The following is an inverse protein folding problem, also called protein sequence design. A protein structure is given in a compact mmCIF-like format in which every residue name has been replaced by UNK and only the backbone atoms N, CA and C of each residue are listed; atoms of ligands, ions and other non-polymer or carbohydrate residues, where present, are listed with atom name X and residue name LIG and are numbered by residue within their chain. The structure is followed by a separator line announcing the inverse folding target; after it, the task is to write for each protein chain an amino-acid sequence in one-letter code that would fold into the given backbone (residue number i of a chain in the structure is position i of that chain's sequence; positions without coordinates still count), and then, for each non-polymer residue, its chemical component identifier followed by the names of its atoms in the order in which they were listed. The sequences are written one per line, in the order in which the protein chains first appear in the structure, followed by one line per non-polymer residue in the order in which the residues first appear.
data_IF_001312358490
#
_entry.id   IF_001312358490
#
_cell.length_a   1.000
_cell.length_b   1.000
_cell.length_c   1.000
_cell.angle_alpha   90.00
_cell.angle_beta   90.00
_cell.angle_gamma   90.00
#
_symmetry.space_group_name_H-M   'P 1'
#
loop_
_entity.id
_entity.type
_entity.pdbx_description
1 polymer ?
#
# COMPACT_ATOMS: atom_id res chain seq x y z
N UNK A 1 -30.30 15.59 -18.75
CA UNK A 1 -28.91 14.94 -18.54
C UNK A 1 -29.04 13.29 -18.82
N UNK A 2 -28.51 12.48 -19.80
CA UNK A 2 -28.77 11.92 -19.71
C UNK A 2 -28.68 10.46 -19.27
N UNK A 3 -29.08 9.47 -18.65
CA UNK A 3 -28.94 8.59 -17.68
C UNK A 3 -27.94 7.90 -17.65
N UNK A 4 -26.43 7.95 -17.92
CA UNK A 4 -25.74 7.69 -18.34
C UNK A 4 -23.84 8.30 -17.80
N UNK A 5 -23.11 7.63 -17.30
CA UNK A 5 -21.71 8.06 -16.73
C UNK A 5 -20.89 7.14 -17.63
N UNK A 6 -19.70 7.34 -17.58
CA UNK A 6 -18.66 6.38 -18.10
C UNK A 6 -17.59 6.41 -17.05
N UNK A 7 -17.59 5.48 -16.11
CA UNK A 7 -16.23 5.49 -14.97
C UNK A 7 -15.25 5.31 -15.71
N UNK A 8 -14.03 5.96 -15.36
CA UNK A 8 -12.63 5.59 -15.82
C UNK A 8 -11.59 5.35 -14.64
N UNK A 9 -11.00 4.53 -14.99
CA UNK A 9 -9.86 4.14 -13.88
C UNK A 9 -8.96 4.13 -14.40
N UNK A 10 -8.09 4.68 -13.99
CA UNK A 10 -6.26 4.68 -14.24
C UNK A 10 -5.45 5.44 -13.27
N UNK A 11 -4.14 5.48 -13.44
CA UNK A 11 -3.36 5.89 -12.58
C UNK A 11 -3.17 7.82 -12.40
N UNK A 12 -2.56 8.05 -11.53
CA UNK A 12 -2.59 9.53 -11.51
C UNK A 12 -2.26 10.30 -12.95
N UNK A 13 -1.42 9.84 -13.92
CA UNK A 13 -1.48 10.41 -15.12
C UNK A 13 -2.48 10.49 -16.00
N UNK A 14 -3.25 9.32 -15.42
CA UNK A 14 -4.82 9.54 -16.53
C UNK A 14 -5.49 10.24 -15.55
N UNK A 15 -5.69 10.78 -14.59
CA UNK A 15 -6.38 11.28 -13.60
C UNK A 15 -6.09 12.89 -14.12
N UNK A 16 -4.81 13.49 -14.50
CA UNK A 16 -4.34 14.98 -15.05
C UNK A 16 -4.81 14.79 -16.31
N UNK A 17 -4.93 13.84 -17.51
CA UNK A 17 -5.42 13.83 -19.02
C UNK A 17 -6.83 13.82 -18.81
N UNK A 18 -7.37 13.22 -17.89
CA UNK A 18 -8.88 13.07 -17.98
C UNK A 18 -9.71 14.99 -17.11
N UNK A 19 -8.68 15.10 -16.78
CA UNK A 19 -8.84 16.53 -15.68
C UNK A 19 -8.84 17.51 -17.26
N UNK A 20 -7.75 17.93 -17.41
CA UNK A 20 -7.39 18.60 -18.63
C UNK A 20 -7.79 18.36 -20.06
N UNK A 21 -8.64 16.93 -20.13
CA UNK A 21 -10.05 17.41 -21.20
C UNK A 21 -11.14 18.05 -20.64
N UNK A 22 -11.21 18.03 -19.51
CA UNK A 22 -12.79 18.43 -19.49
C UNK A 22 -12.80 19.57 -19.02
N UNK A 23 -10.97 20.42 -18.72
CA UNK A 23 -11.02 21.81 -18.54
C UNK A 23 -11.04 22.29 -20.11
N UNK A 24 -10.70 21.76 -20.88
CA UNK A 24 -10.19 22.06 -22.14
C UNK A 24 -11.40 22.13 -22.63
N UNK A 25 -12.62 21.28 -22.78
CA UNK A 25 -13.55 21.03 -22.85
C UNK A 25 -14.74 22.33 -22.29
N UNK A 26 -14.33 22.81 -21.34
CA UNK A 26 -15.61 23.35 -20.65
C UNK A 26 -16.32 24.41 -21.29
N UNK A 27 -16.22 25.02 -22.35
CA UNK A 27 -16.99 26.07 -22.80
C UNK A 27 -17.59 25.70 -24.22
N UNK A 28 -17.68 24.67 -24.24
CA UNK A 28 -18.42 23.28 -25.23
C UNK A 28 -20.00 23.66 -24.49
N UNK A 29 -20.93 23.62 -25.73
CA UNK A 29 -22.38 24.30 -25.31
C UNK A 29 -23.16 23.00 -24.76
N UNK A 30 -22.97 21.76 -25.12
CA UNK A 30 -23.68 20.33 -24.50
C UNK A 30 -22.55 19.72 -23.73
N UNK A 31 -23.24 19.86 -22.73
CA UNK A 31 -22.90 18.40 -21.57
C UNK A 31 -21.95 17.23 -22.54
N UNK A 32 -22.20 16.63 -23.48
CA UNK A 32 -21.51 15.65 -24.10
C UNK A 32 -20.46 16.27 -24.67
N UNK A 33 -20.46 17.27 -25.42
CA UNK A 33 -18.97 18.03 -25.98
C UNK A 33 -18.19 18.61 -24.72
N UNK A 34 -18.69 18.94 -23.60
CA UNK A 34 -17.69 18.93 -22.29
C UNK A 34 -16.95 17.66 -21.46
N UNK A 35 -17.56 16.66 -22.23
CA UNK A 35 -17.17 15.05 -22.17
C UNK A 35 -17.86 15.12 -20.36
N UNK A 36 -18.82 15.95 -19.58
CA UNK A 36 -19.35 15.68 -18.38
C UNK A 36 -20.31 14.32 -17.50
N UNK A 37 -20.53 13.23 -18.71
CA UNK A 37 -20.39 12.17 -18.15
C UNK A 37 -19.28 11.04 -17.97
N UNK A 38 -17.91 11.72 -17.98
CA UNK A 38 -16.88 11.03 -18.20
C UNK A 38 -16.46 11.09 -16.74
N UNK A 39 -16.40 10.48 -15.26
CA UNK A 39 -16.04 10.55 -13.88
C UNK A 39 -14.69 9.36 -13.81
N UNK A 40 -13.88 10.22 -13.48
CA UNK A 40 -12.59 9.40 -13.14
C UNK A 40 -12.72 8.77 -11.86
N UNK A 41 -12.49 7.46 -11.55
CA UNK A 41 -12.47 6.85 -10.27
C UNK A 41 -10.76 6.51 -10.49
N UNK A 42 -10.00 6.60 -8.76
CA UNK A 42 -9.02 6.85 -8.31
C UNK A 42 -8.38 4.73 -8.08
N UNK A 43 -7.23 4.76 -8.94
CA UNK A 43 -7.10 3.46 -8.97
C UNK A 43 -6.70 2.54 -7.42
N UNK A 44 -7.21 2.29 -6.98
CA UNK A 44 -6.58 1.21 -6.08
C UNK A 44 -5.34 0.45 -5.92
N UNK A 45 -4.89 0.03 -6.96
CA UNK A 45 -3.85 -1.02 -6.84
C UNK A 45 -2.61 0.02 -6.77
N UNK A 46 -2.21 1.22 -7.96
CA UNK A 46 -1.88 2.46 -7.66
C UNK A 46 -1.75 2.82 -6.46
N UNK A 47 -2.72 3.34 -5.83
CA UNK A 47 -2.69 3.68 -4.67
C UNK A 47 -2.23 2.99 -3.54
N UNK A 48 -2.40 1.91 -3.72
CA UNK A 48 -1.78 0.35 -2.79
C UNK A 48 0.20 0.81 -3.45
N UNK A 49 0.15 0.90 -4.39
CA UNK A 49 1.78 1.01 -4.82
C UNK A 49 2.32 2.21 -4.28
N UNK A 50 1.66 3.81 -4.41
CA UNK A 50 1.94 4.94 -3.69
C UNK A 50 2.26 4.63 -2.57
N UNK A 51 1.42 4.04 -1.48
CA UNK A 51 1.20 3.79 -0.20
C UNK A 51 3.00 3.40 0.30
N UNK A 52 2.99 1.83 -0.07
CA UNK A 52 4.73 1.09 -0.28
C UNK A 52 5.50 2.23 -0.47
N UNK A 53 5.33 3.24 -1.56
CA UNK A 53 6.36 4.10 -1.53
C UNK A 53 6.34 4.89 -0.86
N UNK A 54 5.66 5.70 -0.23
CA UNK A 54 5.67 6.26 0.71
C UNK A 54 6.04 5.95 1.71
N UNK A 55 6.22 4.67 2.63
CA UNK A 55 6.47 3.99 3.77
C UNK A 55 8.09 3.99 3.41
N UNK A 56 8.87 3.54 2.09
CA UNK A 56 10.33 3.06 1.88
C UNK A 56 10.81 4.83 1.63
N UNK A 57 9.86 5.91 1.18
CA UNK A 57 10.22 7.13 1.51
C UNK A 57 10.95 7.51 2.40
N UNK A 58 10.07 7.51 3.71
CA UNK A 58 10.23 8.22 4.87
C UNK A 58 11.12 7.21 5.87
N UNK A 59 11.00 5.90 5.62
CA UNK A 59 11.95 4.61 6.59
C UNK A 59 13.24 4.27 5.70
N UNK A 60 13.36 4.17 4.51
CA UNK A 60 13.98 3.70 3.78
C UNK A 60 15.34 4.90 3.18
N UNK A 61 14.24 5.91 2.44
CA UNK A 61 15.43 6.59 1.30
C UNK A 61 16.55 7.42 1.70
N UNK A 62 15.91 8.37 3.41
CA UNK A 62 17.28 8.88 3.99
C UNK A 62 18.14 7.56 4.52
N UNK A 63 19.61 8.09 3.95
CA UNK A 63 20.44 7.29 4.31
C UNK A 63 21.04 6.60 5.61
N UNK A 64 20.25 7.74 6.62
CA UNK A 64 20.87 8.16 8.24
C UNK A 64 19.34 7.43 8.79
N UNK A 65 18.49 6.94 8.28
CA UNK A 65 17.96 6.30 8.57
C UNK A 65 17.97 4.76 8.19
N UNK A 66 18.78 4.38 7.92
CA UNK A 66 19.20 3.35 7.51
C UNK A 66 19.91 1.99 9.06
N UNK A 67 20.54 2.78 9.70
CA UNK A 67 21.97 2.59 10.24
C UNK A 67 21.42 1.63 11.79
N UNK A 68 20.57 2.00 12.19
CA UNK A 68 20.06 1.81 13.71
C UNK A 68 19.51 0.14 13.58
N UNK A 69 20.16 -0.27 14.57
CA UNK A 69 19.63 -1.81 14.81
C UNK A 69 17.98 -1.84 14.86
N UNK A 70 16.84 -1.15 14.78
CA UNK A 70 16.02 -0.95 14.66
C UNK A 70 14.95 -0.33 13.61
N UNK A 71 15.87 -0.31 12.31
CA UNK A 71 15.56 0.52 11.55
C UNK A 71 15.18 -0.46 10.21
N UNK A 72 13.69 -0.07 9.80
CA UNK A 72 13.22 -1.14 8.98
C UNK A 72 14.52 -1.79 7.85
N UNK A 73 15.30 -0.88 7.32
CA UNK A 73 16.00 -1.38 6.61
C UNK A 73 17.11 -3.09 6.79
N UNK A 74 17.14 -2.39 8.54
CA UNK A 74 18.16 -3.69 9.14
C UNK A 74 17.04 -5.14 9.39
N UNK A 75 15.95 -4.54 10.12
CA UNK A 75 15.50 -5.58 9.73
C UNK A 75 14.77 -6.40 8.56
N UNK A 76 14.48 -6.15 7.33
CA UNK A 76 14.52 -6.27 6.12
C UNK A 76 15.66 -7.08 5.73
N UNK A 77 17.17 -6.98 6.12
CA UNK A 77 18.00 -7.17 5.98
C UNK A 77 18.24 -9.08 6.22
N UNK A 78 17.62 -8.78 7.63
CA UNK A 78 17.49 -9.78 8.27
C UNK A 78 16.82 -11.30 7.40
N UNK A 79 15.71 -10.65 6.76
CA UNK A 79 14.82 -12.06 5.91
C UNK A 79 15.59 -12.09 4.29
N UNK A 80 16.08 -10.92 4.02
CA UNK A 80 16.32 -10.64 2.64
C UNK A 80 17.76 -9.82 2.37
N UNK A 81 18.72 -10.67 2.98
CA UNK A 81 19.92 -10.27 3.07
C UNK A 81 20.30 -9.75 1.16
N UNK A 82 20.27 -10.34 0.58
CA UNK A 82 20.58 -10.35 -0.75
C UNK A 82 19.65 -9.66 -1.68
N UNK A 83 18.78 -8.52 -1.26
CA UNK A 83 18.39 -7.77 -1.59
C UNK A 83 18.34 -6.19 -1.50
N UNK A 84 19.38 -5.95 -0.31
CA UNK A 84 19.30 -4.82 0.55
C UNK A 84 19.44 -3.80 -0.11
N UNK A 85 20.51 -3.88 -1.43
CA UNK A 85 20.67 -2.94 -2.02
C UNK A 85 19.75 -2.28 -3.16
N UNK A 86 19.37 -3.13 -3.68
CA UNK A 86 17.53 -3.18 -4.62
C UNK A 86 16.75 -2.13 -3.37
N UNK A 87 16.57 -2.80 -2.43
CA UNK A 87 15.37 -1.72 -1.54
C UNK A 87 15.83 -0.93 -0.95
N UNK A 88 17.59 -0.72 -0.69
CA UNK A 88 17.74 0.73 -0.31
C UNK A 88 17.69 1.86 -1.73
N UNK A 89 17.79 1.40 -2.58
CA UNK A 89 17.94 2.36 -3.80
C UNK A 89 16.35 2.41 -4.24
N UNK A 90 15.70 1.47 -5.21
CA UNK A 90 14.66 1.47 -5.51
C UNK A 90 13.95 -0.28 -5.93
N UNK A 91 13.00 -0.42 -4.73
CA UNK A 91 12.51 -1.58 -4.57
C UNK A 91 11.56 -1.88 -5.70
N UNK A 92 11.15 -1.34 -6.01
CA UNK A 92 9.62 -1.38 -6.58
C UNK A 92 8.19 -2.12 -5.84
N UNK A 93 7.39 -2.09 -5.97
CA UNK A 93 6.20 -2.21 -5.42
C UNK A 93 6.22 -3.52 -4.68
N UNK A 94 6.10 -4.91 -6.03
CA UNK A 94 6.42 -6.25 -5.07
C UNK A 94 7.39 -6.33 -4.03
N UNK A 95 8.36 -5.79 -3.92
CA UNK A 95 9.78 -6.03 -3.13
C UNK A 95 8.92 -5.31 -1.64
N UNK A 96 8.56 -3.93 -1.54
CA UNK A 96 8.24 -3.26 -0.51
C UNK A 96 6.89 -3.82 -0.08
N UNK A 97 6.10 -3.77 -0.72
CA UNK A 97 4.99 -4.91 -0.24
C UNK A 97 5.39 -6.54 0.80
N UNK A 98 5.80 -6.70 0.05
CA UNK A 98 6.31 -7.84 0.76
C UNK A 98 7.34 -7.59 2.03
N UNK A 99 7.75 -7.00 1.71
CA UNK A 99 8.85 -6.30 3.21
C UNK A 99 7.75 -5.99 4.36
N UNK A 100 6.98 -4.93 3.98
CA UNK A 100 5.63 -4.23 4.78
C UNK A 100 5.47 -5.15 5.75
N UNK A 101 4.58 -6.51 4.61
CA UNK A 101 3.51 -7.37 5.33
C UNK A 101 4.69 -8.74 6.13
N UNK A 102 5.67 -9.35 5.86
CA UNK A 102 6.87 -10.00 6.62
C UNK A 102 7.90 -8.89 7.80
N UNK A 103 7.60 -7.70 7.91
CA UNK A 103 8.05 -7.45 8.82
C UNK A 103 7.61 -6.86 10.04
N UNK A 104 6.14 -6.32 9.40
CA UNK A 104 4.97 -5.91 10.38
C UNK A 104 4.47 -7.24 11.01
N UNK A 105 4.27 -8.05 10.35
CA UNK A 105 3.45 -9.87 10.97
C UNK A 105 5.10 -9.86 11.87
N UNK A 106 6.01 -9.70 11.61
CA UNK A 106 7.27 -9.78 12.94
C UNK A 106 7.33 -8.91 14.04
N UNK A 107 6.71 -7.83 13.52
CA UNK A 107 6.48 -6.43 14.53
C UNK A 107 6.01 -6.89 15.52
N UNK A 108 4.55 -6.92 14.88
CA UNK A 108 3.38 -7.86 16.21
C UNK A 108 3.45 -8.90 16.70
N UNK A 109 3.77 -9.75 16.64
CA UNK A 109 4.51 -11.17 17.48
C UNK A 109 5.90 -10.19 18.45
N UNK A 110 6.44 -9.70 17.84
CA UNK A 110 7.53 -9.01 19.20
C UNK A 110 6.50 -8.64 19.78
N UNK A 111 5.70 -7.46 20.16
CA UNK A 111 4.87 -6.79 20.81
C UNK A 111 4.17 -7.61 21.42
N UNK A 112 3.08 -8.80 20.76
CA UNK A 112 2.96 -9.79 21.49
C UNK A 112 3.89 -10.52 22.87
N UNK A 113 5.26 -10.36 22.34
CA UNK A 113 5.85 -10.98 23.07
C UNK A 113 5.98 -10.53 24.58
N UNK A 114 6.42 -8.89 24.37
CA UNK A 114 6.57 -7.93 25.43
C UNK A 114 5.58 -8.00 25.87
N UNK A 115 4.52 -7.75 25.70
CA UNK A 115 2.95 -8.02 26.43
C UNK A 115 2.55 -9.11 27.35
N UNK A 116 3.08 -10.20 26.78
CA UNK A 116 3.18 -12.02 27.10
C UNK A 116 4.34 -11.81 28.39
N UNK A 117 5.09 -11.35 27.98
CA UNK A 117 6.09 -11.17 29.33
C UNK A 117 6.03 -10.45 30.04
N UNK A 118 5.17 -9.39 30.41
CA UNK A 118 4.36 -8.80 31.33
C UNK A 118 3.25 -8.79 31.80
N UNK A 119 2.57 -10.33 31.34
CA UNK A 119 1.55 -10.42 31.82
C UNK A 119 1.11 -11.20 32.77
N UNK A 120 0.43 -11.21 33.78
CA UNK A 120 0.40 -12.31 35.16
C UNK A 120 1.53 -12.96 35.75
N UNK A 121 1.35 -14.32 35.15
CA UNK A 121 2.54 -15.04 35.22
C UNK A 121 3.84 -14.85 34.90
N UNK A 122 4.20 -13.63 33.74
CA UNK A 122 5.60 -13.31 33.45
C UNK A 122 6.02 -14.64 31.70
N UNK A 123 5.72 -14.30 30.93
CA UNK A 123 5.99 -15.58 30.52
C UNK A 123 7.13 -15.15 29.35
N UNK A 124 8.54 -15.82 29.10
CA UNK A 124 9.32 -15.41 28.68
C UNK A 124 9.57 -15.69 26.95
N UNK A 125 8.22 -16.33 26.44
CA UNK A 125 8.07 -16.76 24.90
C UNK A 125 6.49 -16.96 24.66
N UNK A 126 6.37 -16.79 23.17
CA UNK A 126 4.83 -16.51 22.52
C UNK A 126 4.37 -18.28 22.67
N UNK A 127 5.53 -19.27 22.91
CA UNK A 127 5.54 -20.50 22.99
C UNK A 127 4.84 -20.75 24.53
N UNK A 128 5.54 -20.59 25.47
CA UNK A 128 4.92 -20.58 26.85
C UNK A 128 3.64 -20.02 26.97
N UNK A 129 3.50 -18.90 26.52
CA UNK A 129 2.57 -17.77 26.55
C UNK A 129 1.04 -18.48 25.72
N UNK A 130 1.06 -19.41 24.69
CA UNK A 130 0.12 -20.34 23.70
C UNK A 130 -0.20 -21.91 24.80
N UNK A 131 1.06 -22.51 25.50
CA UNK A 131 1.14 -23.59 26.53
C UNK A 131 -0.28 -23.43 27.39
N UNK A 132 -0.02 -22.07 28.15
CA UNK A 132 -0.30 -21.65 29.01
C UNK A 132 -2.06 -21.54 28.81
N UNK A 133 -2.07 -21.50 27.32
CA UNK A 133 -3.98 -21.98 26.83
C UNK A 133 -4.98 -20.73 27.14
N UNK A 134 -4.07 -19.61 26.75
CA UNK A 134 -5.12 -18.16 27.52
C UNK A 134 -6.31 -18.16 26.49
N UNK A 135 -7.46 -17.67 26.99
CA UNK A 135 -8.43 -17.81 27.06
C UNK A 135 -8.64 -16.23 25.95
N UNK A 136 -10.28 -16.49 25.24
CA UNK A 136 -10.03 -15.45 24.42
C UNK A 136 -10.20 -14.23 25.08
N UNK A 137 -10.64 -13.57 25.86
CA UNK A 137 -10.87 -12.62 26.57
C UNK A 137 -9.50 -12.55 27.27
N UNK A 138 -9.04 -13.24 27.45
CA UNK A 138 -7.19 -12.57 27.80
C UNK A 138 -6.22 -12.04 26.49
N UNK A 139 -6.93 -12.82 25.40
CA UNK A 139 -5.76 -12.29 24.10
C UNK A 139 -6.76 -11.26 23.61
N UNK A 140 -8.11 -11.48 23.89
CA UNK A 140 -8.85 -9.90 23.49
C UNK A 140 -8.43 -8.41 24.26
N UNK A 141 -8.16 -8.74 25.82
CA UNK A 141 -7.76 -7.75 26.45
C UNK A 141 -6.42 -7.15 25.91
N UNK A 142 -5.08 -8.04 25.79
CA UNK A 142 -4.08 -8.15 25.58
C UNK A 142 -3.71 -7.64 24.59
N UNK A 143 -4.70 -7.62 23.23
CA UNK A 143 -4.49 -7.10 21.85
C UNK A 143 -5.23 -6.00 21.87
N UNK A 144 -6.15 -5.33 22.71
CA UNK A 144 -6.13 -4.10 23.03
C UNK A 144 -4.84 -3.25 23.59
N UNK A 145 -4.42 -4.01 24.88
CA UNK A 145 -3.39 -3.23 25.56
C UNK A 145 -2.54 -2.88 24.57
N UNK A 146 -1.99 -3.91 23.95
CA UNK A 146 -0.72 -3.75 22.11
C UNK A 146 -1.39 -3.20 21.63
N UNK A 147 -2.38 -2.37 21.06
CA UNK A 147 -3.07 -1.42 19.97
C UNK A 147 -2.44 -0.19 21.19
N UNK A 148 -3.31 0.08 22.25
CA UNK A 148 -2.36 1.75 22.49
C UNK A 148 -1.41 1.66 23.00
N UNK A 149 -0.43 0.92 23.35
CA UNK A 149 0.77 0.48 23.69
C UNK A 149 1.67 0.80 22.46
N UNK A 150 1.32 0.09 21.12
CA UNK A 150 2.54 0.20 19.70
C UNK A 150 1.90 1.00 19.13
N UNK A 151 0.55 1.34 19.37
CA UNK A 151 0.31 2.36 17.77
C UNK A 151 -0.10 3.90 18.43
N UNK A 152 1.10 4.69 17.62
CA UNK A 152 1.15 5.61 18.24
C UNK A 152 -0.06 6.73 17.70
N UNK A 153 -0.50 7.43 18.46
CA UNK A 153 -0.95 8.60 18.33
C UNK A 153 -0.38 9.83 18.77
N UNK A 154 -1.34 11.25 18.14
CA UNK A 154 -0.23 12.27 17.62
C UNK A 154 0.06 12.88 19.06
N UNK A 155 -0.55 12.77 20.43
CA UNK A 155 -0.33 13.35 21.90
C UNK A 155 1.30 12.44 22.34
N UNK A 156 0.93 10.98 21.68
CA UNK A 156 1.93 9.57 22.56
C UNK A 156 3.29 10.34 21.67
N UNK A 157 3.30 10.68 20.79
CA UNK A 157 4.91 10.43 19.97
C UNK A 157 5.40 12.10 20.52
N UNK A 158 4.18 13.22 20.65
CA UNK A 158 4.53 14.57 21.18
C UNK A 158 5.50 14.39 22.57
N UNK A 159 4.77 13.45 23.25
CA UNK A 159 4.93 13.39 24.74
C UNK A 159 6.26 12.72 24.54
N UNK A 160 6.56 11.58 23.99
CA UNK A 160 8.13 10.41 23.69
C UNK A 160 9.04 11.82 23.56
N UNK A 161 8.57 12.55 22.31
CA UNK A 161 9.48 14.16 21.89
C UNK A 161 10.11 14.53 22.88
N UNK A 162 9.13 15.18 23.92
CA UNK A 162 9.48 15.97 25.11
C UNK A 162 10.31 15.17 25.89
N UNK A 163 10.28 13.81 26.34
CA UNK A 163 11.08 13.64 27.36
C UNK A 163 12.56 14.04 27.11
N UNK A 164 13.07 14.05 28.63
CA UNK A 164 14.62 14.55 28.76
C UNK A 164 15.33 13.87 28.17
N UNK A 165 16.74 14.01 27.25
CA UNK A 165 17.13 13.44 26.22
C UNK A 165 18.06 12.04 27.17
N UNK A 166 18.23 11.93 28.48
CA UNK A 166 18.72 10.61 29.33
C UNK A 166 17.47 9.58 29.51
N UNK A 167 16.25 10.23 28.92
CA UNK A 167 14.95 8.98 29.20
C UNK A 167 14.41 8.62 27.77
N UNK A 168 14.40 10.11 27.09
CA UNK A 168 14.09 9.72 25.24
C UNK A 168 14.48 8.49 24.87
N UNK A 169 14.11 7.84 23.97
CA UNK A 169 14.35 6.56 23.10
C UNK A 169 14.09 6.98 21.78
N UNK A 170 15.17 7.58 21.23
CA UNK A 170 14.71 8.02 19.48
C UNK A 170 14.62 6.45 18.75
N UNK A 171 14.97 5.63 18.69
CA UNK A 171 14.58 4.70 18.13
C UNK A 171 13.46 3.39 18.37
N UNK A 172 12.56 3.60 19.37
CA UNK A 172 11.43 2.92 19.73
C UNK A 172 10.45 4.15 18.92
N UNK A 173 10.66 5.26 19.29
CA UNK A 173 9.86 6.94 18.79
C UNK A 173 9.89 6.05 17.11
N UNK A 174 10.77 5.62 16.14
CA UNK A 174 10.84 5.43 15.30
C UNK A 174 10.39 4.15 14.55
N UNK A 175 10.16 3.07 15.30
CA UNK A 175 9.68 1.89 15.99
C UNK A 175 8.24 1.95 15.82
N UNK A 176 8.01 3.08 16.66
CA UNK A 176 6.42 2.93 16.83
C UNK A 176 6.10 3.72 15.57
N UNK A 177 6.59 4.50 14.97
CA UNK A 177 5.75 5.48 13.57
C UNK A 177 5.76 3.89 12.55
N UNK A 178 6.86 3.80 12.95
CA UNK A 178 6.74 2.31 11.56
C UNK A 178 6.21 1.65 11.17
N UNK A 179 5.74 0.96 13.02
CA UNK A 179 4.49 -0.21 12.85
C UNK A 179 3.24 0.36 12.72
N UNK A 180 3.18 1.52 13.04
CA UNK A 180 1.42 2.83 12.81
C UNK A 180 1.25 2.41 10.83
N UNK A 181 2.05 2.96 10.22
CA UNK A 181 2.36 3.02 8.89
C UNK A 181 2.41 1.67 7.98
N UNK A 182 2.81 0.89 9.17
CA UNK A 182 2.80 -0.17 8.04
C UNK A 182 1.08 -1.30 9.01
N UNK A 183 0.71 -1.22 10.10
CA UNK A 183 -0.37 -1.45 9.98
C UNK A 183 -1.52 -0.46 8.98
N UNK A 184 -1.33 0.65 8.86
CA UNK A 184 -2.32 1.30 8.29
C UNK A 184 -2.23 0.76 6.39
N UNK A 185 -1.32 0.57 6.25
CA UNK A 185 -1.09 -0.09 5.11
C UNK A 185 -1.32 -1.81 5.06
N UNK A 186 -1.83 -2.34 6.17
CA UNK A 186 -1.84 -4.07 5.72
C UNK A 186 -3.35 -3.61 5.73
N UNK A 187 -4.19 -2.71 6.66
CA UNK A 187 -5.33 -2.12 6.93
C UNK A 187 -6.09 -2.46 5.60
N UNK A 188 -5.56 -1.23 4.80
CA UNK A 188 -5.93 -0.64 3.41
C UNK A 188 -6.10 -2.03 2.43
N UNK A 189 -4.46 -3.23 2.51
CA UNK A 189 -4.78 -4.17 1.76
C UNK A 189 -5.96 -5.18 2.72
N UNK A 190 -5.86 -5.23 3.45
CA UNK A 190 -6.82 -6.03 3.99
C UNK A 190 -8.37 -5.98 3.47
N UNK A 191 -8.54 -4.57 3.94
CA UNK A 191 -10.13 -4.20 3.39
C UNK A 191 -10.36 -4.29 1.75
N UNK A 192 -9.36 -3.77 1.07
CA UNK A 192 -9.70 -3.71 -0.20
C UNK A 192 -9.40 -5.39 -0.98
N UNK A 193 -9.22 -6.29 -0.08
CA UNK A 193 -9.52 -7.64 -0.50
C UNK A 193 -10.26 -8.33 0.32
N UNK A 194 -10.78 -7.99 1.01
CA UNK A 194 -12.06 -7.96 1.35
C UNK A 194 -13.30 -7.86 0.71
N UNK A 195 -13.23 -6.63 -0.59
CA UNK A 195 -14.25 -5.72 -0.62
C UNK A 195 -14.80 -4.82 -0.09
N UNK A 196 -14.45 -4.52 1.21
CA UNK A 196 -15.28 -3.45 2.19
C UNK A 196 -14.33 -2.07 1.42
N UNK A 197 -15.38 -1.21 0.82
CA UNK A 197 -15.29 -0.09 0.26
C UNK A 197 -15.24 1.17 1.13
N UNK A 198 -16.13 1.03 2.63
CA UNK A 198 -16.26 1.79 3.33
C UNK A 198 -14.71 1.80 4.21
N UNK A 199 -14.33 0.70 4.60
CA UNK A 199 -13.10 0.71 5.38
C UNK A 199 -12.05 0.50 4.44
N UNK A 200 -12.04 0.54 3.33
CA UNK A 200 -11.12 1.93 2.46
C UNK A 200 -11.34 2.90 2.53
N UNK A 201 -12.15 3.75 2.26
CA UNK A 201 -12.41 4.79 2.39
C UNK A 201 -11.92 5.41 3.66
N UNK A 202 -12.27 5.11 4.57
CA UNK A 202 -11.18 5.18 5.96
C UNK A 202 -9.96 5.42 6.16
N UNK A 203 -9.37 4.77 5.06
CA UNK A 203 -8.08 4.72 5.10
C UNK A 203 -7.43 5.89 4.32
N UNK A 204 -8.41 6.53 3.47
CA UNK A 204 -7.94 7.65 2.67
C UNK A 204 -7.10 8.65 3.76
N UNK A 205 -7.78 9.17 4.60
CA UNK A 205 -7.50 10.76 5.06
C UNK A 205 -6.24 10.34 5.76
N UNK A 206 -6.22 9.46 6.80
CA UNK A 206 -4.34 9.45 6.82
C UNK A 206 -3.51 9.26 5.69
N UNK A 207 -3.59 8.44 4.92
CA UNK A 207 -2.95 8.73 3.53
C UNK A 207 -2.52 10.18 2.76
N UNK A 208 -3.72 10.25 2.54
CA UNK A 208 -3.61 11.99 2.23
C UNK A 208 -2.90 12.70 3.08
N UNK A 209 -2.59 12.44 4.08
CA UNK A 209 -1.84 13.21 5.12
C UNK A 209 -0.35 13.00 5.13
N UNK A 210 -0.04 11.31 5.43
CA UNK A 210 1.33 10.76 5.43
C UNK A 210 1.60 11.74 3.38
N UNK A 211 1.35 11.30 2.62
CA UNK A 211 1.75 11.36 1.18
C UNK A 211 1.82 12.94 0.89
N UNK A 212 0.91 14.22 1.54
CA UNK A 212 1.75 15.38 2.33
C UNK A 212 2.45 15.89 2.48
N UNK A 213 3.19 15.01 3.73
CA UNK A 213 4.40 14.97 4.38
C UNK A 213 5.45 14.70 3.67
N UNK A 214 5.20 13.54 2.91
CA UNK A 214 6.16 12.90 2.27
C UNK A 214 6.39 13.35 0.67
N UNK A 215 5.86 14.63 0.12
CA UNK A 215 6.11 14.97 -0.77
C UNK A 215 5.10 14.07 -2.16
N UNK A 216 4.17 13.34 -1.99
CA UNK A 216 3.29 12.82 -2.92
C UNK A 216 2.15 13.83 -2.62
N UNK A 217 2.03 15.33 -2.93
CA UNK A 217 1.41 16.39 -3.30
C UNK A 217 0.25 16.15 -4.04
N UNK A 218 0.91 15.44 -5.33
CA UNK A 218 -0.20 15.24 -6.39
C UNK A 218 -1.47 13.77 -6.07
N UNK A 219 -0.86 12.88 -5.02
CA UNK A 219 -1.77 11.83 -5.01
C UNK A 219 -2.71 12.39 -3.72
N UNK A 220 -2.19 13.17 -2.64
CA UNK A 220 -2.98 13.75 -1.74
C UNK A 220 -3.62 14.67 -2.08
N UNK A 221 -4.24 15.66 -3.00
CA UNK A 221 -4.36 16.40 -4.01
C UNK A 221 -5.68 15.61 -4.69
N UNK A 222 -5.44 14.67 -5.52
CA UNK A 222 -6.12 13.81 -5.98
C UNK A 222 -7.79 12.92 -4.71
N UNK A 223 -6.82 12.47 -4.50
CA UNK A 223 -7.45 11.68 -3.04
C UNK A 223 -8.11 12.44 -2.52
N UNK A 224 -7.97 13.95 -1.44
CA UNK A 224 -8.97 14.52 -0.97
C UNK A 224 -9.94 15.38 -2.11
N UNK A 225 -9.69 15.34 -3.52
CA UNK A 225 -10.80 16.24 -4.46
C UNK A 225 -12.05 14.93 -4.45
N UNK A 226 -11.41 13.70 -4.65
CA UNK A 226 -12.36 12.15 -4.49
C UNK A 226 -13.47 12.23 -3.48
N UNK A 227 -12.56 12.47 -1.99
CA UNK A 227 -13.73 12.35 -0.89
C UNK A 227 -14.21 13.32 -1.21
N UNK A 228 -14.01 14.75 -1.70
CA UNK A 228 -14.71 15.50 -1.83
C UNK A 228 -15.70 15.70 -2.89
N UNK A 229 -15.59 15.17 -3.85
CA UNK A 229 -16.59 14.80 -4.91
C UNK A 229 -17.92 13.28 -4.32
N UNK A 230 -17.29 12.30 -4.10
CA UNK A 230 -18.20 11.23 -3.84
C UNK A 230 -19.21 12.19 -2.40
N UNK A 231 -18.58 12.58 -1.54
CA UNK A 231 -19.10 12.89 -0.09
C UNK A 231 -20.14 14.05 -0.09
N UNK A 232 -19.90 14.91 -0.67
CA UNK A 232 -20.55 16.59 -1.38
C UNK A 232 -21.00 17.05 -2.57
N UNK A 233 -20.62 16.03 -3.29
CA UNK A 233 -20.98 16.48 -5.34
C UNK A 233 -21.85 15.64 -5.55
N UNK A 234 -21.52 14.64 -5.47
CA UNK A 234 -22.22 13.16 -6.73
C UNK A 234 -23.64 13.20 -5.67
N UNK A 235 -24.27 12.95 -6.72
CA UNK A 235 -25.98 12.38 -6.46
C UNK A 235 -25.77 10.65 -5.73
N UNK A 236 -26.74 10.28 -5.04
CA UNK A 236 -26.90 8.84 -4.47
C UNK A 236 -26.29 8.06 -5.40
N UNK A 237 -27.26 7.67 -6.00
CA UNK A 237 -26.59 6.89 -7.24
C UNK A 237 -25.84 7.24 -8.07
N UNK A 238 -24.71 7.86 -8.23
CA UNK A 238 -23.21 8.14 -8.96
C UNK A 238 -22.40 8.06 -7.74
N UNK A 239 -22.18 8.30 -6.53
CA UNK A 239 -21.98 7.73 -5.01
C UNK A 239 -21.51 5.95 -4.96
N UNK A 240 -22.57 5.09 -5.06
CA UNK A 240 -22.95 4.08 -5.12
C UNK A 240 -22.23 3.44 -5.92
N UNK A 241 -22.83 3.45 -7.59
CA UNK A 241 -22.21 3.79 -8.93
C UNK A 241 -20.65 3.39 -8.77
N UNK A 242 -20.05 4.57 -8.24
CA UNK A 242 -18.53 4.44 -7.73
C UNK A 242 -17.99 3.58 -6.81
N UNK A 243 -18.14 3.52 -5.84
CA UNK A 243 -18.04 2.38 -4.68
C UNK A 243 -17.89 1.09 -5.46
N UNK A 244 -18.94 0.72 -6.02
CA UNK A 244 -19.05 -0.63 -6.22
C UNK A 244 -18.35 -0.80 -8.16
N UNK A 245 -17.97 -0.07 -8.50
CA UNK A 245 -17.08 -0.12 -9.19
C UNK A 245 -15.48 0.03 -8.50
N UNK A 246 -15.38 0.13 -7.70
CA UNK A 246 -14.32 0.37 -7.27
C UNK A 246 -12.83 -0.67 -7.30
N UNK A 247 -13.88 -1.88 -6.58
CA UNK A 247 -12.85 -3.24 -6.73
C UNK A 247 -13.88 -4.03 -7.04
N UNK A 248 -13.10 -5.36 -8.05
CA UNK A 248 -13.81 -6.46 -8.42
C UNK A 248 -13.06 -7.68 -7.87
N UNK A 249 -13.96 -8.79 -8.08
CA UNK A 249 -13.87 -10.26 -7.23
C UNK A 249 -13.49 -10.97 -8.83
N UNK A 250 -12.66 -11.08 -9.69
CA UNK A 250 -12.55 -11.99 -10.42
C UNK A 250 -12.24 -13.56 -10.36
N UNK A 251 -12.58 -14.09 -9.00
CA UNK A 251 -12.23 -15.66 -8.48
C UNK A 251 -13.56 -15.64 -7.95
N UNK A 252 -14.58 -14.78 -7.25
CA UNK A 252 -15.69 -15.32 -6.53
C UNK A 252 -14.75 -15.55 -5.31
N UNK A 253 -13.93 -15.59 -4.93
CA UNK A 253 -13.59 -16.19 -3.70
C UNK A 253 -13.55 -15.03 -2.17
N UNK A 254 -13.42 -15.30 -1.34
CA UNK A 254 -13.42 -14.34 0.02
C UNK A 254 -12.38 -13.86 -0.15
N UNK A 255 -11.85 -12.49 0.50
CA UNK A 255 -10.60 -12.04 0.37
C UNK A 255 -9.98 -11.78 -0.98
N UNK A 256 -10.31 -11.71 -1.79
CA UNK A 256 -10.31 -12.33 -3.75
C UNK A 256 -10.51 -10.79 -4.61
N UNK A 257 -10.95 -10.08 -3.79
CA UNK A 257 -11.49 -8.78 -4.12
C UNK A 257 -10.15 -8.04 -4.35
N UNK A 258 -9.90 -7.37 -5.80
CA UNK A 258 -8.60 -6.16 -6.36
C UNK A 258 -9.21 -5.08 -6.80
N UNK A 259 -8.32 -4.30 -7.52
CA UNK A 259 -8.86 -3.00 -7.89
C UNK A 259 -9.55 -3.21 -9.06
N UNK A 260 -10.12 -2.31 -9.97
CA UNK A 260 -10.19 -2.41 -11.50
C UNK A 260 -9.16 -2.29 -12.18
N UNK A 261 -8.20 -1.33 -11.76
CA UNK A 261 -6.64 -0.88 -12.75
C UNK A 261 -5.62 -2.03 -12.64
N UNK A 262 -5.95 -2.97 -11.38
CA UNK A 262 -5.11 -3.78 -11.41
C UNK A 262 -5.50 -5.33 -12.63
N UNK A 263 -6.43 -5.23 -12.41
CA UNK A 263 -7.29 -6.27 -13.75
C UNK A 263 -6.92 -5.52 -15.37
N UNK A 264 -7.15 -4.36 -15.19
CA UNK A 264 -6.77 -3.81 -16.35
C UNK A 264 -5.15 -3.73 -16.95
N UNK A 265 -4.13 -3.43 -15.33
CA UNK A 265 -2.82 -3.97 -15.93
C UNK A 265 -2.47 -5.38 -16.30
N UNK A 266 -3.03 -6.16 -15.36
CA UNK A 266 -3.06 -7.55 -15.99
C UNK A 266 -3.43 -7.93 -17.84
N UNK A 267 -4.27 -7.16 -18.24
CA UNK A 267 -4.55 -7.24 -19.62
C UNK A 267 -3.58 -6.52 -20.26
N UNK A 268 -3.19 -5.09 -19.71
CA UNK A 268 -2.35 -4.82 -20.50
C UNK A 268 -0.73 -5.47 -20.25
N UNK A 269 -0.57 -6.27 -19.78
CA UNK A 269 0.55 -7.32 -19.92
C UNK A 269 0.46 -8.14 -20.90
N UNK A 270 -0.85 -8.66 -21.23
CA UNK A 270 -0.88 -9.91 -21.92
C UNK A 270 -0.79 -9.33 -23.38
N UNK A 271 -1.65 -8.32 -23.40
CA UNK A 271 -1.59 -7.13 -24.80
C UNK A 271 0.08 -7.18 -25.06
N UNK A 272 0.99 -5.99 -24.33
CA UNK A 272 2.50 -6.38 -24.67
C UNK A 272 3.30 -6.98 -24.69
N UNK A 273 2.78 -8.15 -24.27
CA UNK A 273 3.73 -9.29 -24.20
C UNK A 273 4.03 -10.71 -25.12
N UNK A 274 2.60 -10.65 -25.03
CA UNK A 274 2.05 -12.33 -25.57
C UNK A 274 0.68 -11.74 -26.88
N UNK A 275 -0.18 -11.09 -26.84
CA UNK A 275 -0.79 -10.70 -28.04
C UNK A 275 -0.88 -9.68 -29.28
N UNK A 276 -0.21 -8.60 -28.34
CA UNK A 276 -0.52 -7.21 -29.35
C UNK A 276 0.37 -7.83 -30.20
N UNK A 277 1.19 -8.55 -30.84
CA UNK A 277 2.05 -9.10 -31.85
C UNK A 277 3.16 -8.37 -31.94
N UNK A 278 4.27 -8.39 -32.75
CA UNK A 278 5.40 -8.59 -32.55
C UNK A 278 5.98 -7.81 -33.79
N UNK A 279 7.15 -6.63 -33.58
CA UNK A 279 7.51 -6.11 -35.12
C UNK A 279 6.31 -5.50 -35.92
N UNK A 280 6.25 -5.94 -37.27
CA UNK A 280 5.68 -5.25 -38.22
C UNK A 280 3.88 -5.48 -38.06
N UNK A 281 3.94 -6.49 -37.13
CA UNK A 281 2.63 -6.84 -36.88
C UNK A 281 1.71 -6.50 -35.80
N UNK A 282 2.30 -5.69 -34.73
CA UNK A 282 2.30 -4.59 -34.00
C UNK A 282 1.27 -3.75 -34.37
N UNK A 283 0.07 -3.79 -34.65
CA UNK A 283 -0.64 -2.29 -35.27
C UNK A 283 -1.48 -2.28 -34.18
N UNK A 284 -2.78 -1.17 -34.39
CA UNK A 284 -3.49 -1.24 -33.86
C UNK A 284 -4.59 -1.88 -34.05
N UNK A 285 -5.21 -2.24 -35.23
CA UNK A 285 -6.13 -2.75 -35.82
C UNK A 285 -6.06 -4.57 -35.16
N UNK A 286 -4.89 -5.00 -34.60
CA UNK A 286 -4.57 -6.41 -34.47
C UNK A 286 -5.16 -6.47 -32.76
N UNK A 287 -4.34 -5.25 -32.02
CA UNK A 287 -4.54 -5.33 -30.70
C UNK A 287 -5.99 -4.85 -30.04
N UNK A 288 -6.24 -4.32 -31.18
CA UNK A 288 -8.40 -4.23 -31.22
C UNK A 288 -8.97 -5.03 -31.53
N UNK A 289 -8.49 -6.12 -31.79
CA UNK A 289 -9.45 -7.80 -32.61
C UNK A 289 -8.88 -8.70 -31.11
N UNK A 290 -7.49 -8.41 -30.87
CA UNK A 290 -7.19 -9.60 -30.05
C UNK A 290 -7.21 -9.58 -28.91
N UNK A 291 -7.27 -7.94 -28.29
CA UNK A 291 -7.67 -7.54 -26.56
C UNK A 291 -9.37 -8.33 -26.00
N UNK A 292 -9.91 -8.04 -26.65
CA UNK A 292 -10.96 -9.02 -26.53
C UNK A 292 -11.28 -10.27 -26.41
N UNK A 293 -10.19 -11.24 -26.82
CA UNK A 293 -10.32 -12.66 -26.77
C UNK A 293 -9.03 -12.98 -25.73
N UNK A 294 -8.47 -12.17 -24.94
CA UNK A 294 -7.11 -12.55 -24.17
C UNK A 294 -7.56 -13.48 -23.07
N UNK A 295 -8.67 -13.65 -22.64
CA UNK A 295 -9.68 -14.81 -21.99
C UNK A 295 -9.80 -16.25 -22.43
N UNK A 296 -10.11 -16.08 -23.76
CA UNK A 296 -10.35 -17.23 -24.38
C UNK A 296 -8.67 -17.69 -24.91
N UNK A 297 -7.74 -16.98 -25.16
CA UNK A 297 -6.50 -17.50 -25.43
C UNK A 297 -5.90 -18.08 -24.30
N UNK A 298 -6.33 -17.39 -23.35
CA UNK A 298 -5.29 -18.01 -21.73
C UNK A 298 -6.34 -19.35 -21.62
N UNK A 299 -7.39 -19.49 -21.55
CA UNK A 299 -8.10 -20.86 -21.38
C UNK A 299 -7.86 -21.84 -22.20
N UNK A 300 -7.73 -21.48 -23.42
CA UNK A 300 -7.36 -22.56 -24.71
C UNK A 300 -5.87 -23.37 -24.08
N UNK A 301 -4.94 -22.27 -24.07
CA UNK A 301 -3.54 -22.14 -23.79
C UNK A 301 -3.30 -23.41 -22.20
N UNK A 302 -4.10 -23.25 -21.48
CA UNK A 302 -4.53 -23.83 -20.03
C UNK A 302 -4.89 -25.18 -20.14
N UNK A 303 -6.31 -25.53 -21.03
CA UNK A 303 -6.53 -26.27 -21.67
C UNK A 303 -5.79 -27.26 -22.33
N UNK A 304 -5.22 -26.88 -23.29
CA UNK A 304 -4.32 -27.53 -24.09
C UNK A 304 -3.41 -28.05 -23.21
N UNK A 305 -2.37 -27.37 -21.78
CA UNK A 305 -1.70 -27.69 -21.14
C UNK A 305 -1.70 -28.81 -20.13
N UNK A 306 -3.02 -28.83 -19.87
CA UNK A 306 -4.11 -30.03 -19.18
C UNK A 306 -3.73 -30.95 -19.28
N UNK A 307 -4.53 -31.14 -20.87
CA UNK A 307 -4.68 -32.36 -22.03
C UNK A 307 -3.29 -33.23 -21.83
N UNK A 308 -2.21 -32.54 -21.85
CA UNK A 308 -0.73 -33.34 -22.41
C UNK A 308 -0.28 -33.55 -20.76
N UNK A 309 -1.17 -33.86 -19.78
CA UNK A 309 -0.70 -34.34 -18.39
C UNK A 309 0.72 -33.62 -17.90
N UNK A 310 0.86 -32.63 -17.98
CA UNK A 310 1.77 -31.75 -17.26
C UNK A 310 1.69 -31.78 -15.83
N UNK A 311 1.04 -32.63 -15.54
CA UNK A 311 0.62 -32.30 -14.02
C UNK A 311 1.86 -32.34 -13.02
N UNK A 312 2.82 -32.29 -13.10
CA UNK A 312 3.96 -32.05 -12.42
C UNK A 312 4.23 -30.52 -12.17
N UNK A 313 3.58 -29.55 -13.57
CA UNK A 313 3.93 -28.09 -13.53
C UNK A 313 2.92 -27.13 -12.59
N UNK A 314 3.22 -26.94 -11.41
CA UNK A 314 2.50 -26.21 -10.59
C UNK A 314 2.76 -24.55 -10.77
N UNK A 315 1.66 -24.16 -11.67
CA UNK A 315 1.77 -22.61 -11.78
C UNK A 315 1.25 -21.75 -10.83
N UNK A 316 0.96 -22.26 -9.73
CA UNK A 316 0.59 -21.70 -8.13
C UNK A 316 2.18 -22.25 -7.68
N UNK A 317 2.66 -20.67 -7.42
CA UNK A 317 3.81 -20.57 -6.41
C UNK A 317 3.57 -21.33 -5.08
N UNK A 318 4.08 -22.08 -4.68
CA UNK A 318 3.15 -22.68 -3.16
C UNK A 318 4.04 -21.64 -2.69
N UNK A 319 3.06 -20.85 -1.09
CA UNK A 319 3.57 -19.82 -0.09
C UNK A 319 4.55 -20.39 0.21
N UNK A 320 5.89 -19.44 0.47
CA UNK A 320 6.93 -19.61 0.85
C UNK A 320 6.55 -19.82 2.64
N UNK A 321 7.23 -20.96 2.72
CA UNK A 321 7.60 -21.25 4.51
C UNK A 321 8.44 -20.17 4.84
N UNK A 322 7.84 -19.12 5.47
CA UNK A 322 8.32 -18.04 6.35
C UNK A 322 8.87 -18.63 7.63
N UNK A 323 8.40 -19.58 8.18
CA UNK A 323 8.28 -20.05 9.72
C UNK A 323 10.18 -19.53 10.01
N UNK A 324 10.90 -20.19 9.54
CA UNK A 324 12.39 -20.10 9.95
C UNK A 324 13.15 -18.56 9.89
N UNK A 325 12.51 -17.87 8.49
CA UNK A 325 12.88 -16.35 8.60
C UNK A 325 12.06 -15.37 9.70
N UNK A 326 10.80 -15.72 10.10
CA UNK A 326 10.44 -14.79 11.29
C UNK A 326 10.71 -14.89 12.26
N UNK A 327 11.28 -16.16 12.70
CA UNK A 327 11.69 -16.78 14.14
C UNK A 327 13.58 -15.72 13.84
N UNK A 328 13.79 -16.03 12.52
CA UNK A 328 15.53 -15.26 12.38
C UNK A 328 14.99 -13.74 13.17
N UNK A 329 14.34 -12.65 12.32
CA UNK A 329 13.31 -11.95 12.31
C UNK A 329 13.48 -11.41 14.48
N UNK A 330 12.48 -12.24 14.22
CA UNK A 330 12.05 -12.44 16.01
C UNK A 330 13.20 -12.18 17.17
N UNK A 331 14.14 -13.09 16.67
CA UNK A 331 15.11 -12.97 17.33
C UNK A 331 15.98 -11.94 17.77
N UNK A 332 15.97 -10.85 16.59
CA UNK A 332 16.92 -10.15 15.84
C UNK A 332 16.59 -8.62 17.02
N UNK A 333 14.70 -8.91 16.91
CA UNK A 333 13.87 -7.72 17.74
C UNK A 333 14.04 -8.07 18.97
N UNK A 334 14.32 -9.07 19.33
CA UNK A 334 14.14 -9.45 20.77
C UNK A 334 16.01 -8.66 21.16
N UNK A 335 16.99 -9.36 20.47
CA UNK A 335 18.32 -8.57 20.70
C UNK A 335 18.58 -6.92 20.97
N UNK A 336 17.23 -6.78 19.54
CA UNK A 336 17.85 -4.95 19.53
C UNK A 336 16.47 -4.51 20.75
N UNK A 337 15.86 -5.23 21.36
CA UNK A 337 15.16 -4.26 22.11
C UNK A 337 14.01 -3.37 21.06
N UNK A 338 13.31 -4.03 20.07
CA UNK A 338 12.60 -3.20 19.73
C UNK A 338 11.19 -2.92 19.77
N UNK A 339 10.82 -3.30 20.63
CA UNK A 339 9.32 -2.88 21.11
C UNK A 339 9.42 -3.02 22.39
N UNK A 340 10.90 -2.53 23.21
CA UNK A 340 11.21 -2.25 24.39
C UNK A 340 11.48 -0.73 24.83
N UNK A 341 11.32 0.15 25.68
CA UNK A 341 11.70 1.14 25.62
C UNK A 341 13.00 1.11 26.47
N UNK A 342 13.91 1.93 25.92
CA UNK A 342 15.21 1.72 26.07
C UNK A 342 15.82 3.51 26.50
N UNK A 343 15.81 3.95 28.43
CA UNK A 343 16.27 5.14 28.64
C UNK A 343 17.39 5.59 27.82
N UNK A 344 17.43 7.14 26.77
CA UNK A 344 18.61 7.42 26.16
C UNK A 344 19.04 6.98 25.15
N UNK A 345 18.23 5.45 24.51
CA UNK A 345 18.69 5.53 23.26
C UNK A 345 18.35 6.37 22.64
N UNK A 346 19.52 6.83 21.47
CA UNK A 346 19.82 7.98 20.37
C UNK A 346 19.52 7.07 19.31
N UNK A 347 18.93 7.88 17.92
CA UNK A 347 18.98 7.43 16.38
C UNK A 347 19.65 8.40 15.71
N UNK A 348 20.86 7.41 14.42
CA UNK A 348 21.38 8.31 13.77
C UNK A 348 20.23 8.99 13.14
N UNK A 349 19.20 8.78 12.86
CA UNK A 349 18.26 9.34 12.21
C UNK A 349 16.45 9.71 12.24
N UNK A 350 16.15 10.75 13.35
CA UNK A 350 14.70 11.34 14.19
C UNK A 350 14.41 11.35 12.58
N UNK A 351 13.37 9.95 12.68
CA UNK A 351 11.78 9.69 11.24
C UNK A 351 11.07 11.43 11.70
N UNK A 352 10.30 12.06 10.87
CA UNK A 352 9.74 13.19 10.99
C UNK A 352 8.50 12.33 11.07
N UNK A 353 7.56 13.28 11.70
CA UNK A 353 6.29 12.97 11.46
C UNK A 353 5.46 13.59 10.17
N UNK A 354 5.55 12.56 9.34
CA UNK A 354 4.82 13.15 8.61
C UNK A 354 3.67 13.33 7.84
N UNK A 355 2.50 13.03 9.27
CA UNK A 355 1.19 13.04 9.10
C UNK A 355 1.05 14.27 9.64
N UNK A 356 1.84 14.72 10.60
CA UNK A 356 1.32 15.96 11.34
C UNK A 356 1.89 17.60 10.18
N UNK A 357 3.43 16.85 9.74
CA UNK A 357 3.72 18.22 8.25
C UNK A 357 2.61 17.63 7.42
N UNK A 358 1.95 16.61 7.03
CA UNK A 358 1.05 16.97 5.79
C UNK A 358 -0.43 17.64 6.52
N UNK A 359 -0.74 17.38 7.51
CA UNK A 359 -1.70 18.84 7.81
C UNK A 359 -1.41 19.83 8.45
N UNK A 360 -0.22 19.87 8.76
CA UNK A 360 0.31 21.43 8.90
C UNK A 360 0.08 22.63 7.19
N UNK A 361 0.36 21.62 6.20
CA UNK A 361 0.73 21.71 4.96
C UNK A 361 -0.40 22.03 4.67
N UNK A 362 -1.39 21.49 4.69
CA UNK A 362 -2.90 21.47 4.54
C UNK A 362 -3.48 22.13 4.91
N UNK A 363 -2.89 22.75 6.26
CA UNK A 363 -4.04 23.86 6.45
C UNK A 363 -3.39 25.27 6.40
N UNK A 364 -2.12 25.45 6.64
CA UNK A 364 -1.70 26.82 5.08
C UNK A 364 -2.13 27.15 3.90
N UNK A 365 -2.47 26.15 3.20
CA UNK A 365 -3.23 26.60 2.33
C UNK A 365 -4.91 27.05 2.36
N UNK A 366 -5.59 27.10 3.24
CA UNK A 366 -6.19 27.80 3.77
C UNK A 366 -6.01 29.39 3.59
N UNK A 367 -4.50 29.63 4.13
CA UNK A 367 -3.96 31.37 4.65
C UNK A 367 -3.69 32.31 3.88
N UNK A 368 -3.64 31.49 2.55
CA UNK A 368 -2.81 32.53 1.93
C UNK A 368 -3.18 32.16 0.54
N UNK A 369 -2.95 33.39 -0.25
CA UNK A 369 -3.44 34.18 -1.35
C UNK A 369 -2.62 32.87 -2.60
N UNK A 370 -3.10 32.14 -3.91
CA UNK A 370 -2.70 31.81 -4.74
C UNK A 370 -1.32 32.37 -5.36
N UNK A 371 0.01 31.73 -4.45
CA UNK A 371 1.02 31.98 -5.22
C UNK A 371 1.31 30.09 -6.12
N UNK A 372 1.31 30.03 -7.21
CA UNK A 372 1.45 28.73 -8.11
C UNK A 372 3.03 28.45 -7.79
N UNK A 373 3.43 27.91 -6.91
CA UNK A 373 4.58 26.80 -6.59
C UNK A 373 4.68 26.24 -7.80
N UNK A 374 5.95 26.63 -8.50
CA UNK A 374 6.43 25.02 -9.45
C UNK A 374 7.46 25.07 -8.44
N UNK A 375 6.89 23.53 -7.91
CA UNK A 375 7.85 22.58 -7.35
C UNK A 375 7.67 21.43 -8.40
N UNK A 376 9.19 21.68 -8.55
CA UNK A 376 9.81 20.60 -9.42
C UNK A 376 9.53 19.20 -8.69
N UNK A 377 8.70 17.98 -9.58
CA UNK A 377 8.34 16.87 -9.02
C UNK A 377 9.61 16.35 -10.01
N UNK A 378 10.82 16.05 -8.79
CA UNK A 378 11.89 15.05 -9.35
C UNK A 378 10.80 13.88 -9.86
N UNK A 379 10.65 13.59 -11.18
CA UNK A 379 10.06 12.52 -11.96
C UNK A 379 9.31 11.33 -10.98
N UNK A 380 8.36 11.29 -11.08
CA UNK A 380 7.52 10.00 -10.25
C UNK A 380 8.22 9.09 -11.83
N UNK A 381 9.34 8.67 -12.27
CA UNK A 381 9.86 7.80 -13.19
C UNK A 381 8.27 6.55 -12.90
N UNK A 382 7.56 6.54 -14.10
CA UNK A 382 6.51 5.96 -13.86
C UNK A 382 6.60 4.81 -13.38
N UNK A 383 5.79 4.58 -12.25
CA UNK A 383 5.52 3.11 -11.36
C UNK A 383 5.20 1.83 -12.87
N UNK A 384 5.32 2.34 -13.77
CA UNK A 384 4.48 1.61 -15.53
C UNK A 384 5.82 0.51 -15.24
N UNK A 385 7.26 0.32 -15.01
CA UNK A 385 8.28 -0.51 -15.12
C UNK A 385 8.07 -1.42 -14.59
N UNK A 386 7.57 -1.90 -13.61
CA UNK A 386 7.27 -3.27 -12.99
C UNK A 386 6.45 -4.52 -12.78
N UNK A 387 6.30 -4.17 -14.49
CA UNK A 387 5.62 -5.41 -14.88
C UNK A 387 6.72 -6.10 -15.84
N UNK A 388 7.89 -6.39 -15.59
CA UNK A 388 9.25 -7.19 -16.00
C UNK A 388 9.08 -8.58 -14.82
N UNK A 389 7.94 -9.29 -14.82
CA UNK A 389 8.10 -10.50 -14.59
C UNK A 389 8.06 -11.17 -15.95
N UNK A 390 8.98 -12.25 -15.99
CA UNK A 390 9.94 -13.05 -17.11
C UNK A 390 9.44 -14.37 -17.38
N UNK A 391 7.84 -14.31 -16.18
CA UNK A 391 7.25 -15.09 -16.39
C UNK A 391 5.55 -14.85 -16.72
N UNK A 392 4.71 -15.23 -17.56
CA UNK A 392 3.39 -14.52 -18.18
C UNK A 392 2.17 -14.73 -17.57
N UNK A 393 2.28 -14.77 -16.22
CA UNK A 393 1.23 -14.95 -15.22
C UNK A 393 1.47 -14.07 -13.88
N UNK A 394 0.51 -12.80 -14.18
CA UNK A 394 0.51 -12.00 -12.41
C UNK A 394 -0.73 -13.05 -11.85
N UNK A 395 -0.04 -13.78 -11.07
CA UNK A 395 -1.35 -14.92 -10.03
C UNK A 395 -2.43 -13.92 -9.60
N UNK A 396 -3.72 -14.62 -9.93
CA UNK A 396 -4.71 -13.84 -9.37
C UNK A 396 -5.34 -13.83 -8.18
N UNK A 397 -4.15 -14.91 -7.10
CA UNK A 397 -4.89 -15.28 -5.79
C UNK A 397 -4.07 -14.42 -4.70
N UNK A 398 -3.01 -13.93 -4.74
CA UNK A 398 -1.99 -12.99 -4.10
C UNK A 398 -2.34 -11.35 -3.99
#
# INVERSE_FOLDING_TARGET
MDDYVVLVHGDLATCERVQSLLYSRGEERTPWRRFQLVIFVLALFHLKMACADAIWKIFIWPKLARDDATSFLQQIAEIRPRETGKIASKPGFRRMHEAIQHVGAVSRLDCWRVEANKWGAHFDSLEQFAESKPSWAELDEMAEKIVRRYTIDENTLEELRFAPDSTRDEQYENTLLKDYYCLLYEELTYAMNAGDIGRVETCFLPWILIFRGCGKHKYAAQMLRFLYDVHCVYPEKLKYAIRMNMLCNPTGRKHSFRGIDWWVEHNNLYTKRIYGGKFSNRTKNRILKESPLIQVFKNVRISLEDMFTLGHRTFKHSPAQLTQTFRKLQNQMKAAHTHEPVAGRKSTYSVPDVMEDGLMKLMAMRGGSSSADKENDEGDVGVSDEVNGEDGDLNVGE
#
